data_IF_824832020246
#
_entry.id   IF_824832020246
#
_cell.length_a   1.000
_cell.length_b   1.000
_cell.length_c   1.000
_cell.angle_alpha   90.00
_cell.angle_beta   90.00
_cell.angle_gamma   90.00
#
_symmetry.space_group_name_H-M   'P 1'
#
loop_
_entity.id
_entity.type
_entity.pdbx_description
1 polymer ?
#
# COMPACT_ATOMS: atom_id res chain seq x y z
N UNK A 1 4.85 -11.64 4.90
CA UNK A 1 5.78 -10.60 4.26
C UNK A 1 5.85 -10.09 2.96
N UNK A 2 6.40 -11.11 1.90
CA UNK A 2 6.34 -11.08 0.59
C UNK A 2 5.36 -10.87 0.03
N UNK A 3 4.06 -11.78 0.51
CA UNK A 3 2.87 -11.39 0.12
C UNK A 3 2.20 -9.67 0.27
N UNK A 4 2.50 -9.43 1.22
CA UNK A 4 2.24 -8.04 2.12
C UNK A 4 2.75 -7.15 0.99
N UNK A 5 4.03 -7.16 1.36
CA UNK A 5 4.99 -6.56 -0.29
C UNK A 5 4.17 -6.43 -1.42
N UNK A 6 4.05 -7.45 -2.20
CA UNK A 6 3.05 -7.76 -3.92
C UNK A 6 1.77 -6.93 -3.48
N UNK A 7 1.24 -7.50 -2.45
CA UNK A 7 -0.47 -6.56 -1.92
C UNK A 7 -0.14 -4.81 -1.60
N UNK A 8 0.87 -4.47 -1.30
CA UNK A 8 0.84 -2.95 -0.91
C UNK A 8 0.64 -1.98 -2.03
N UNK A 9 2.08 -2.93 -2.63
CA UNK A 9 2.34 -2.24 -4.16
C UNK A 9 1.93 -2.53 -5.42
N UNK A 10 0.75 -3.65 -5.47
CA UNK A 10 -0.11 -4.20 -6.87
C UNK A 10 1.20 -4.58 -7.38
N UNK A 11 2.04 -5.10 -7.27
CA UNK A 11 3.39 -5.95 -7.83
C UNK A 11 2.90 -7.46 -8.37
N UNK A 12 3.63 -7.86 -9.74
CA UNK A 12 3.74 -8.94 -10.62
C UNK A 12 5.23 -9.55 -10.13
N UNK A 13 4.61 -11.03 -9.78
CA UNK A 13 5.91 -11.64 -9.77
C UNK A 13 6.09 -12.60 -10.48
N UNK A 14 7.07 -13.07 -11.28
CA UNK A 14 7.19 -14.01 -12.46
C UNK A 14 8.57 -14.71 -12.42
N UNK A 15 8.64 -15.83 -12.42
CA UNK A 15 9.54 -16.41 -13.27
C UNK A 15 10.76 -15.54 -14.34
N UNK A 16 11.81 -15.77 -13.84
CA UNK A 16 12.85 -15.19 -15.01
C UNK A 16 13.17 -16.39 -16.41
N UNK A 17 12.59 -16.05 -17.07
CA UNK A 17 12.95 -17.08 -18.12
C UNK A 17 14.43 -17.68 -18.73
N UNK A 18 15.17 -16.71 -18.00
CA UNK A 18 16.88 -16.13 -18.34
C UNK A 18 17.54 -16.48 -17.54
N UNK A 19 17.14 -16.32 -16.41
CA UNK A 19 17.73 -17.00 -15.68
C UNK A 19 17.44 -17.88 -14.33
N UNK A 20 17.77 -19.16 -14.30
CA UNK A 20 16.75 -19.84 -13.55
C UNK A 20 17.05 -19.57 -11.87
N UNK A 21 16.02 -20.27 -11.06
CA UNK A 21 15.69 -19.34 -9.71
C UNK A 21 15.74 -17.92 -9.13
N UNK A 22 15.38 -17.10 -10.04
CA UNK A 22 15.30 -15.56 -10.21
C UNK A 22 13.78 -15.57 -10.54
N UNK A 23 13.34 -14.05 -9.71
CA UNK A 23 12.33 -13.40 -10.27
C UNK A 23 12.24 -12.17 -10.74
N UNK A 24 11.23 -12.03 -11.22
CA UNK A 24 11.19 -10.59 -12.19
C UNK A 24 9.95 -10.07 -11.08
N UNK A 25 10.24 -9.05 -10.21
CA UNK A 25 8.90 -7.91 -9.53
C UNK A 25 8.97 -6.49 -9.99
N UNK A 26 7.87 -6.37 -10.96
CA UNK A 26 7.34 -4.97 -10.75
C UNK A 26 5.68 -4.56 -10.79
N UNK A 27 5.80 -3.04 -10.91
CA UNK A 27 4.15 -3.00 -10.68
C UNK A 27 2.93 -3.28 -11.30
N UNK A 28 1.92 -3.45 -11.21
CA UNK A 28 0.88 -3.91 -12.34
C UNK A 28 1.08 -3.08 -13.05
N UNK A 29 0.75 -1.86 -13.22
CA UNK A 29 0.45 -0.67 -14.42
C UNK A 29 2.29 -0.86 -14.94
N UNK A 30 3.15 -1.40 -14.71
CA UNK A 30 3.94 -0.88 -15.60
C UNK A 30 4.53 -2.74 -16.64
N UNK A 31 4.07 -3.66 -15.94
CA UNK A 31 4.12 -4.92 -16.55
C UNK A 31 3.06 -5.29 -17.29
N UNK A 32 1.74 -4.67 -17.24
CA UNK A 32 0.85 -4.86 -18.00
C UNK A 32 1.12 -4.27 -19.48
N UNK A 33 0.91 -5.06 -20.49
CA UNK A 33 1.15 -4.45 -21.36
C UNK A 33 2.64 -3.86 -22.49
N UNK A 34 3.59 -4.48 -21.27
CA UNK A 34 4.78 -3.84 -21.85
C UNK A 34 5.29 -5.20 -22.79
N UNK A 35 4.92 -6.05 -22.89
CA UNK A 35 5.72 -7.01 -23.45
C UNK A 35 5.17 -6.74 -25.40
N UNK A 36 5.09 -7.94 -26.48
CA UNK A 36 4.82 -7.71 -27.59
C UNK A 36 3.33 -8.07 -27.75
N UNK A 37 2.68 -7.03 -28.93
CA UNK A 37 1.77 -7.50 -29.35
C UNK A 37 1.96 -8.46 -30.30
N UNK A 38 0.79 -9.60 -30.47
CA UNK A 38 0.87 -10.60 -31.52
C UNK A 38 -0.56 -10.24 -31.96
N UNK A 39 -1.03 -10.74 -33.30
CA UNK A 39 -2.31 -10.66 -34.05
C UNK A 39 -2.66 -11.92 -33.94
N UNK A 40 -3.28 -12.51 -32.92
CA UNK A 40 -3.78 -14.44 -32.81
C UNK A 40 -5.06 -14.15 -33.87
N UNK A 41 -5.88 -13.43 -34.56
CA UNK A 41 -6.86 -13.55 -35.61
C UNK A 41 -7.29 -15.05 -36.29
N UNK A 42 -6.20 -15.36 -36.55
CA UNK A 42 -6.23 -16.22 -37.62
C UNK A 42 -5.72 -17.30 -37.51
N UNK A 43 -5.59 -17.75 -35.57
CA UNK A 43 -5.32 -18.59 -34.83
C UNK A 43 -6.82 -19.18 -34.22
N UNK A 44 -7.54 -18.22 -34.60
CA UNK A 44 -8.65 -18.69 -33.38
C UNK A 44 -9.83 -19.87 -34.12
N UNK A 45 -9.58 -20.53 -33.47
CA UNK A 45 -10.54 -21.67 -33.93
C UNK A 45 -12.06 -21.58 -34.05
N UNK A 46 -12.22 -21.22 -35.03
CA UNK A 46 -13.90 -20.59 -35.87
C UNK A 46 -14.93 -21.33 -35.44
N UNK A 47 -14.31 -22.62 -35.76
CA UNK A 47 -15.67 -23.93 -36.00
C UNK A 47 -16.51 -24.34 -33.75
N UNK A 48 -15.70 -23.18 -32.88
CA UNK A 48 -15.49 -23.41 -31.56
C UNK A 48 -16.20 -22.23 -31.04
N UNK A 49 -16.93 -22.42 -29.84
CA UNK A 49 -17.89 -21.19 -29.69
C UNK A 49 -16.87 -20.41 -28.74
N UNK A 50 -16.94 -18.91 -29.16
CA UNK A 50 -15.89 -18.34 -28.19
C UNK A 50 -17.29 -17.62 -27.34
N UNK A 51 -16.56 -17.44 -26.49
CA UNK A 51 -17.78 -16.56 -25.19
C UNK A 51 -16.50 -15.10 -24.80
N UNK A 52 -17.78 -14.33 -24.79
CA UNK A 52 -17.51 -12.82 -24.11
C UNK A 52 -18.05 -12.35 -23.29
N UNK A 53 -17.72 -12.14 -22.22
CA UNK A 53 -18.20 -11.74 -20.88
C UNK A 53 -17.78 -10.64 -20.35
N UNK A 54 -18.75 -10.18 -19.65
CA UNK A 54 -18.26 -8.71 -18.86
C UNK A 54 -17.93 -9.49 -17.61
N UNK A 55 -16.84 -8.29 -17.10
CA UNK A 55 -16.40 -8.75 -15.55
C UNK A 55 -16.85 -8.62 -14.43
N UNK A 56 -18.53 -9.14 -14.42
CA UNK A 56 -18.85 -8.77 -13.40
C UNK A 56 -19.05 -9.86 -12.27
N UNK A 57 -18.36 -11.04 -12.75
CA UNK A 57 -17.91 -12.24 -11.53
C UNK A 57 -16.41 -12.15 -10.99
N UNK A 58 -15.47 -11.19 -11.38
CA UNK A 58 -14.46 -10.53 -10.74
C UNK A 58 -14.57 -9.14 -10.32
N UNK A 59 -16.04 -8.42 -10.52
CA UNK A 59 -15.62 -7.57 -9.53
C UNK A 59 -17.16 -7.43 -7.80
N UNK A 60 -16.46 -6.68 -7.83
CA UNK A 60 -17.55 -6.46 -6.22
C UNK A 60 -18.13 -5.44 -6.03
N UNK A 61 -19.31 -5.12 -5.35
CA UNK A 61 -20.26 -3.75 -4.97
C UNK A 61 -18.74 -2.78 -4.19
N UNK A 62 -18.30 -3.10 -3.56
CA UNK A 62 -17.29 -2.16 -2.20
C UNK A 62 -16.18 -3.62 -2.07
N UNK A 63 -14.42 -2.89 -2.20
CA UNK A 63 -13.23 -3.45 -2.43
C UNK A 63 -12.74 -2.29 -1.33
N UNK A 64 -12.30 -3.24 0.16
CA UNK A 64 -12.13 -2.56 1.34
C UNK A 64 -10.10 -3.03 0.93
N UNK A 65 -9.41 -1.52 1.02
CA UNK A 65 -7.98 -1.56 1.44
C UNK A 65 -7.86 -1.52 2.58
N UNK A 66 -6.64 -2.32 3.81
CA UNK A 66 -6.80 -2.36 5.13
C UNK A 66 -4.66 -3.04 5.54
N UNK A 67 -4.74 -2.63 6.56
CA UNK A 67 -3.62 -3.12 6.73
C UNK A 67 -3.84 -3.90 8.29
N UNK A 68 -3.11 -4.74 8.73
CA UNK A 68 -2.53 -5.41 10.01
C UNK A 68 -3.18 -4.15 11.31
N UNK A 69 -3.99 -4.47 12.23
CA UNK A 69 -4.37 -3.84 13.49
C UNK A 69 -2.70 -3.75 14.33
N UNK A 70 -2.26 -2.52 14.62
CA UNK A 70 -1.14 -2.68 15.79
C UNK A 70 -1.56 -2.47 16.85
N UNK A 71 -1.01 -2.88 17.83
CA UNK A 71 -1.11 -2.01 19.59
C UNK A 71 -0.46 -1.30 20.14
N UNK A 72 -0.14 -0.38 19.02
CA UNK A 72 0.83 0.79 19.71
C UNK A 72 -0.56 1.85 19.74
N UNK A 73 -0.16 2.50 20.33
CA UNK A 73 -0.61 3.80 20.99
C UNK A 73 -1.64 4.33 19.93
N UNK A 74 -1.03 4.93 18.91
CA UNK A 74 -1.61 6.41 18.10
C UNK A 74 -2.51 5.21 16.94
N UNK A 75 -1.96 3.84 16.80
CA UNK A 75 -3.18 2.87 16.18
C UNK A 75 -3.94 2.45 16.67
N UNK A 76 -4.13 2.27 17.96
CA UNK A 76 -4.75 1.91 18.70
C UNK A 76 -6.26 2.89 19.05
N UNK A 77 -5.49 4.32 18.98
CA UNK A 77 -6.40 5.08 19.67
C UNK A 77 -7.50 5.95 18.46
N UNK A 78 -6.86 5.22 17.19
CA UNK A 78 -7.37 5.80 15.49
C UNK A 78 -8.42 4.83 15.46
N UNK A 79 -8.17 3.36 15.93
CA UNK A 79 -8.64 2.43 15.39
C UNK A 79 -10.26 2.41 16.53
N UNK A 80 -9.72 3.16 17.60
CA UNK A 80 -10.95 3.14 18.83
C UNK A 80 -11.98 4.37 18.42
N UNK A 81 -11.69 5.30 17.42
CA UNK A 81 -12.42 6.08 17.13
C UNK A 81 -12.91 6.14 15.73
N UNK A 82 -12.25 5.41 14.89
CA UNK A 82 -12.54 5.37 13.97
C UNK A 82 -13.05 4.10 13.26
N UNK A 83 -13.00 2.87 13.89
CA UNK A 83 -13.68 1.50 13.86
C UNK A 83 -12.75 0.76 12.80
N UNK A 84 -11.57 0.99 12.55
CA UNK A 84 -10.70 0.28 11.26
C UNK A 84 -9.63 0.89 11.24
N UNK A 85 -8.42 -0.23 10.59
CA UNK A 85 -7.01 0.60 10.81
C UNK A 85 -6.91 1.86 10.32
N UNK A 86 -5.50 2.44 10.88
CA UNK A 86 -5.12 3.75 10.08
C UNK A 86 -4.72 3.48 8.27
N UNK A 87 -5.03 4.50 7.62
CA UNK A 87 -4.52 4.37 5.65
C UNK A 87 -5.74 2.97 5.31
N UNK A 88 -7.02 3.28 6.44
CA UNK A 88 -8.37 2.37 5.31
C UNK A 88 -8.17 3.00 4.20
N UNK A 89 -8.72 2.35 2.86
CA UNK A 89 -9.55 3.17 2.00
C UNK A 89 -10.59 1.81 1.73
N UNK A 90 -11.88 2.29 1.54
CA UNK A 90 -12.82 1.96 0.70
C UNK A 90 -13.05 2.55 -0.35
N UNK A 91 -13.17 1.55 -1.30
CA UNK A 91 -13.63 1.43 -2.83
C UNK A 91 -14.95 1.71 -2.96
N UNK A 92 -15.93 2.35 -3.54
CA UNK A 92 -17.03 1.94 -3.98
C UNK A 92 -17.44 2.07 -5.91
N UNK A 93 -17.83 1.09 -6.50
CA UNK A 93 -18.06 0.74 -7.60
C UNK A 93 -19.31 1.50 -8.36
N UNK A 94 -19.95 2.38 -7.84
CA UNK A 94 -21.19 3.11 -8.15
C UNK A 94 -21.97 1.91 -8.88
N UNK A 95 -22.04 0.94 -9.01
CA UNK A 95 -22.53 0.21 -10.10
C UNK A 95 -23.78 -0.70 -9.26
N UNK A 96 -24.86 -0.82 -9.06
CA UNK A 96 -26.28 -1.09 -8.23
C UNK A 96 -26.17 -2.52 -8.64
N UNK A 97 -25.52 -3.08 -10.06
CA UNK A 97 -25.74 -4.57 -10.36
C UNK A 97 -24.87 -5.41 -9.75
N UNK A 98 -23.18 -4.93 -8.96
CA UNK A 98 -22.56 -5.38 -8.25
C UNK A 98 -23.09 -5.56 -6.77
N UNK A 99 -22.55 -6.59 -6.19
CA UNK A 99 -22.69 -7.23 -5.21
C UNK A 99 -21.39 -7.32 -4.18
N UNK A 100 -21.65 -7.71 -3.14
CA UNK A 100 -20.63 -8.07 -1.83
C UNK A 100 -19.64 -6.88 -1.89
N UNK A 101 -18.43 -7.55 -0.75
CA UNK A 101 -17.47 -6.64 -0.55
C UNK A 101 -16.24 -7.74 -0.41
N UNK A 102 -14.95 -7.37 -1.30
CA UNK A 102 -13.64 -7.42 -1.86
C UNK A 102 -12.81 -7.23 -0.49
N UNK A 103 -12.24 -8.23 0.36
CA UNK A 103 -11.12 -6.90 1.37
C UNK A 103 -9.57 -7.88 0.49
N UNK A 104 -8.68 -6.52 0.52
CA UNK A 104 -7.54 -6.62 0.14
C UNK A 104 -6.51 -6.69 1.42
N UNK A 105 -5.91 -7.03 2.49
CA UNK A 105 -5.67 -7.00 3.27
C UNK A 105 -3.96 -7.35 3.38
N UNK A 106 -3.21 -6.47 3.83
CA UNK A 106 -1.96 -6.52 4.12
C UNK A 106 -1.98 -6.82 5.89
N UNK A 107 -1.54 -7.96 5.97
CA UNK A 107 -1.68 -8.84 7.30
C UNK A 107 -0.32 -8.90 8.29
N UNK A 108 1.17 -8.95 7.47
CA UNK A 108 1.72 -8.87 8.67
C UNK A 108 2.92 -7.71 8.59
N UNK A 109 2.02 -6.34 8.11
CA UNK A 109 2.86 -5.16 8.07
C UNK A 109 1.69 -4.10 8.62
N UNK A 110 1.66 -3.34 9.63
CA UNK A 110 1.13 -2.72 10.22
C UNK A 110 1.64 -0.88 9.87
N UNK A 111 0.41 -0.17 9.50
CA UNK A 111 0.52 1.42 9.40
C UNK A 111 1.12 1.95 10.11
N UNK A 112 1.94 3.15 9.65
CA UNK A 112 2.67 4.06 10.48
C UNK A 112 2.64 5.33 10.46
N UNK A 113 1.23 6.00 11.12
CA UNK A 113 0.91 6.75 11.47
C UNK A 113 1.58 7.98 12.06
N UNK A 114 2.53 9.34 11.24
CA UNK A 114 3.38 10.30 12.42
C UNK A 114 2.58 10.93 13.68
N UNK A 115 2.70 11.13 14.40
CA UNK A 115 2.08 11.88 15.32
C UNK A 115 3.41 13.13 15.78
N UNK A 116 2.44 14.43 16.26
CA UNK A 116 3.40 15.64 16.55
C UNK A 116 2.84 15.72 17.87
N UNK A 117 4.38 15.62 18.78
CA UNK A 117 4.65 15.56 20.04
C UNK A 117 4.73 17.30 20.35
N UNK A 118 3.94 17.90 21.03
CA UNK A 118 4.25 18.87 21.36
C UNK A 118 4.95 19.15 23.04
N UNK A 119 5.84 19.22 23.21
CA UNK A 119 6.29 19.62 24.28
C UNK A 119 5.94 20.94 24.67
N UNK A 120 5.27 20.91 25.68
CA UNK A 120 4.91 21.89 26.25
C UNK A 120 5.54 22.20 27.99
N UNK A 121 6.47 22.60 27.76
CA UNK A 121 7.56 23.44 29.12
C UNK A 121 7.17 24.55 28.75
N UNK A 122 7.20 25.30 29.94
CA UNK A 122 7.37 26.85 30.51
C UNK A 122 8.78 27.51 29.85
N UNK A 123 8.88 27.98 28.81
CA UNK A 123 9.95 28.93 28.22
C UNK A 123 10.73 28.15 26.80
N UNK A 124 10.29 27.17 26.88
CA UNK A 124 10.71 26.42 25.62
C UNK A 124 9.93 26.70 24.23
N UNK A 125 10.59 26.90 23.76
CA UNK A 125 9.78 27.36 22.15
C UNK A 125 9.09 25.85 21.59
N UNK A 126 7.72 25.19 21.16
CA UNK A 126 7.21 24.19 20.89
C UNK A 126 7.73 23.96 19.30
N UNK A 127 8.72 22.95 19.61
CA UNK A 127 8.51 22.26 18.56
C UNK A 127 8.14 21.24 18.38
N UNK A 128 7.43 21.09 17.20
CA UNK A 128 7.06 19.98 16.70
C UNK A 128 7.55 18.58 16.64
N UNK A 129 7.33 17.94 17.15
CA UNK A 129 8.50 15.99 17.06
C UNK A 129 6.89 15.14 16.50
N UNK A 130 7.70 14.63 15.17
CA UNK A 130 6.88 13.64 15.01
C UNK A 130 7.63 12.24 15.12
N UNK A 131 7.00 10.99 16.05
CA UNK A 131 7.06 10.33 16.61
C UNK A 131 6.23 9.22 16.35
N UNK A 132 6.73 7.98 16.71
CA UNK A 132 6.10 6.68 16.65
C UNK A 132 6.28 5.80 18.13
N UNK A 133 5.62 6.00 18.72
CA UNK A 133 5.41 5.23 19.78
C UNK A 133 5.69 4.04 20.06
N UNK A 134 6.40 3.47 20.99
CA UNK A 134 6.97 2.13 20.88
C UNK A 134 6.47 1.91 22.12
N UNK A 135 6.41 2.42 23.19
CA UNK A 135 6.31 2.06 24.91
C UNK A 135 5.17 2.94 24.84
N UNK A 136 4.21 2.63 26.12
CA UNK A 136 3.07 3.14 26.53
C UNK A 136 2.87 3.23 28.21
N UNK A 137 2.87 4.20 29.06
CA UNK A 137 3.24 3.88 30.49
C UNK A 137 1.71 3.84 31.29
N UNK A 138 1.29 2.73 32.09
CA UNK A 138 0.12 2.69 32.73
C UNK A 138 0.38 3.01 34.19
N UNK A 139 -0.43 4.15 34.48
CA UNK A 139 -0.26 4.59 35.74
C UNK A 139 -1.75 3.72 36.12
N UNK A 140 -1.57 2.87 37.35
CA UNK A 140 -2.57 2.48 38.66
C UNK A 140 -2.91 2.92 39.74
N UNK A 141 -2.12 4.34 39.83
CA UNK A 141 -2.09 5.10 40.62
C UNK A 141 -1.15 5.13 42.12
N UNK A 142 0.09 3.90 41.87
CA UNK A 142 0.84 3.98 42.76
C UNK A 142 2.11 4.16 42.43
N UNK A 143 2.09 3.76 41.27
CA UNK A 143 3.80 3.40 40.13
C UNK A 143 3.08 3.53 38.38
N UNK A 144 4.26 4.36 37.88
CA UNK A 144 4.01 4.18 36.30
C UNK A 144 5.12 3.21 35.77
N UNK A 145 4.27 2.14 35.22
CA UNK A 145 4.84 1.08 34.57
C UNK A 145 4.59 1.19 32.95
N UNK A 146 6.42 0.93 32.61
CA UNK A 146 6.74 0.74 31.51
C UNK A 146 6.27 -0.13 30.38
N UNK A 147 5.25 -0.47 29.77
CA UNK A 147 4.89 -1.69 29.47
C UNK A 147 5.39 -1.89 27.55
N UNK A 148 7.02 -2.14 27.14
CA UNK A 148 7.23 -2.63 25.95
C UNK A 148 5.84 -3.29 24.98
N UNK A 149 6.17 -2.76 23.97
CA UNK A 149 5.09 -2.92 22.86
C UNK A 149 5.88 -3.47 21.80
N UNK A 150 5.30 -4.68 21.31
CA UNK A 150 5.65 -5.36 20.49
C UNK A 150 4.76 -5.13 19.12
N UNK A 151 5.67 -4.00 18.21
CA UNK A 151 4.85 -3.70 17.35
C UNK A 151 4.90 -4.48 16.31
N UNK A 152 4.03 -4.65 15.24
CA UNK A 152 4.13 -5.31 13.92
C UNK A 152 5.40 -4.76 12.91
N UNK A 153 5.96 -5.98 11.93
CA UNK A 153 6.77 -5.12 11.20
C UNK A 153 6.11 -3.80 10.15
N UNK A 154 7.13 -2.54 10.12
CA UNK A 154 6.30 -1.58 8.95
C UNK A 154 7.33 -1.71 8.04
N UNK A 155 7.17 -0.58 7.24
CA UNK A 155 8.10 -0.37 6.04
C UNK A 155 8.07 1.59 6.42
N UNK A 156 9.18 2.09 6.28
CA UNK A 156 9.51 3.78 6.40
C UNK A 156 10.38 3.86 4.93
N UNK A 157 10.20 5.24 4.74
CA UNK A 157 11.55 5.89 4.57
C UNK A 157 11.99 6.18 5.24
N UNK A 158 13.78 6.21 4.51
CA UNK A 158 14.72 7.07 5.49
C UNK A 158 14.66 8.62 5.17
N UNK A 159 14.28 9.83 5.52
CA UNK A 159 14.34 10.62 5.34
C UNK A 159 15.78 11.87 6.21
N UNK A 160 16.65 11.06 6.33
CA UNK A 160 17.71 11.60 6.78
C UNK A 160 17.83 12.43 8.06
N UNK A 161 18.94 12.48 8.37
CA UNK A 161 18.86 13.60 9.54
C UNK A 161 18.36 14.76 9.44
N UNK A 162 17.47 14.75 10.24
CA UNK A 162 16.75 16.07 10.54
C UNK A 162 17.44 17.01 12.10
N UNK A 163 17.87 18.51 12.09
CA UNK A 163 17.88 19.45 13.35
C UNK A 163 16.89 19.35 14.11
N UNK A 164 17.24 18.86 15.11
CA UNK A 164 16.62 18.93 16.31
C UNK A 164 17.11 19.92 17.44
N UNK A 165 17.71 20.87 17.06
CA UNK A 165 18.10 22.19 17.83
C UNK A 165 17.59 22.90 18.70
N UNK A 166 17.68 23.15 19.89
CA UNK A 166 16.27 23.48 20.75
C UNK A 166 15.65 22.43 21.71
N UNK A 167 15.84 21.00 20.86
CA UNK A 167 15.32 20.25 22.26
C UNK A 167 16.38 19.98 22.73
N UNK A 168 17.22 19.36 24.06
CA UNK A 168 17.87 18.55 24.72
C UNK A 168 17.48 17.08 24.57
N UNK A 169 17.98 16.59 23.66
CA UNK A 169 18.17 14.87 23.82
C UNK A 169 19.70 14.53 24.18
N UNK A 170 19.96 13.38 24.72
CA UNK A 170 20.88 13.10 25.26
C UNK A 170 21.23 11.68 24.91
N UNK A 171 22.11 10.97 24.05
CA UNK A 171 22.52 9.56 24.27
C UNK A 171 23.61 9.17 25.70
N UNK A 172 23.42 8.13 26.23
CA UNK A 172 24.19 7.92 26.86
C UNK A 172 25.67 6.53 26.75
N UNK A 173 26.85 7.05 26.54
CA UNK A 173 27.66 6.14 25.86
C UNK A 173 27.78 4.88 27.11
N UNK A 174 28.95 3.78 26.81
CA UNK A 174 29.05 2.87 27.30
C UNK A 174 29.44 3.16 28.46
N UNK A 175 30.03 4.28 29.01
CA UNK A 175 30.91 4.88 29.98
C UNK A 175 29.65 5.74 30.92
N UNK A 176 28.53 5.36 30.65
CA UNK A 176 27.10 6.47 31.22
C UNK A 176 27.52 8.00 31.11
N UNK A 177 28.46 8.53 30.14
CA UNK A 177 28.48 10.03 29.79
C UNK A 177 27.52 10.09 29.06
N UNK A 178 26.54 10.93 29.00
CA UNK A 178 25.56 12.03 28.52
C UNK A 178 26.02 12.62 27.20
N UNK A 179 25.89 12.60 26.07
CA UNK A 179 26.36 13.70 25.03
C UNK A 179 25.38 13.84 24.34
N UNK A 180 25.00 15.08 24.12
CA UNK A 180 24.18 15.95 23.50
C UNK A 180 24.09 16.09 22.50
N UNK A 181 22.37 15.97 21.96
CA UNK A 181 22.61 14.84 20.37
C UNK A 181 22.03 16.44 20.06
N UNK A 182 22.05 16.89 18.21
CA UNK A 182 21.42 18.15 18.03
C UNK A 182 20.71 17.16 16.46
N UNK A 183 20.88 16.39 16.02
CA UNK A 183 20.36 15.95 14.88
C UNK A 183 19.75 14.24 15.44
N UNK A 184 18.71 14.20 14.11
CA UNK A 184 17.76 12.93 15.18
C UNK A 184 17.56 12.20 13.46
N UNK A 185 17.89 11.11 13.06
CA UNK A 185 17.26 10.20 11.85
C UNK A 185 16.07 9.95 12.02
N UNK A 186 15.08 10.67 11.24
CA UNK A 186 14.06 10.75 10.53
C UNK A 186 13.50 9.41 9.98
N UNK A 187 12.51 8.58 10.35
CA UNK A 187 11.98 7.33 9.37
C UNK A 187 10.64 8.06 9.49
N UNK A 188 9.69 7.73 8.19
CA UNK A 188 8.36 8.25 8.20
C UNK A 188 7.78 7.38 6.66
N UNK A 189 6.62 7.52 6.68
CA UNK A 189 5.72 6.98 5.37
C UNK A 189 5.76 7.35 4.11
N UNK A 190 6.54 8.42 4.33
CA UNK A 190 6.41 9.61 3.53
C UNK A 190 7.98 9.48 2.81
N UNK A 191 7.88 9.55 1.43
CA UNK A 191 8.93 9.63 0.48
C UNK A 191 9.83 10.56 0.91
N UNK A 192 9.08 12.05 0.70
CA UNK A 192 10.39 12.94 1.08
C UNK A 192 9.73 14.01 1.95
N UNK A 193 10.54 14.48 2.63
CA UNK A 193 10.32 14.75 4.24
C UNK A 193 11.35 16.26 3.67
N UNK A 194 10.44 17.92 3.87
CA UNK A 194 9.20 18.01 4.29
C UNK A 194 7.79 17.54 3.02
N UNK A 195 6.99 17.10 3.70
CA UNK A 195 6.08 16.32 3.25
C UNK A 195 5.16 17.46 2.28
N UNK A 196 5.26 16.92 0.37
CA UNK A 196 4.74 17.44 -0.47
C UNK A 196 3.40 17.03 -0.93
N UNK A 197 2.13 17.54 -1.37
CA UNK A 197 1.24 16.86 -1.97
C UNK A 197 1.50 15.14 -3.09
N UNK A 198 3.00 15.79 -3.78
CA UNK A 198 3.52 14.49 -4.50
C UNK A 198 4.25 12.83 -4.04
N UNK A 199 5.00 13.49 -2.65
CA UNK A 199 5.38 12.57 -2.25
C UNK A 199 4.34 11.36 -2.12
N UNK A 200 5.03 10.20 -2.45
CA UNK A 200 4.22 8.72 -1.77
C UNK A 200 4.11 8.41 -0.15
N UNK A 201 3.10 8.29 0.29
CA UNK A 201 2.23 8.08 1.08
C UNK A 201 2.26 6.24 1.71
N UNK A 202 3.02 5.86 2.46
CA UNK A 202 2.91 4.04 2.20
C UNK A 202 1.23 4.01 2.80
N UNK A 203 0.06 4.37 2.90
CA UNK A 203 -0.74 4.02 3.46
C UNK A 203 -1.95 3.68 2.18
N UNK A 204 -2.85 3.39 1.93
CA UNK A 204 -3.97 3.20 1.34
C UNK A 204 -4.67 4.48 0.87
N UNK A 205 -5.12 5.09 2.17
CA UNK A 205 -5.63 6.71 2.11
C UNK A 205 -5.35 8.22 2.84
N UNK A 206 -5.29 8.68 2.40
CA UNK A 206 -5.45 10.23 3.02
C UNK A 206 -6.38 10.16 4.69
N UNK A 207 -5.72 9.80 5.69
CA UNK A 207 -6.85 9.46 6.99
C UNK A 207 -6.51 11.09 7.62
N UNK A 208 -7.75 10.49 8.76
CA UNK A 208 -7.34 12.22 9.66
C UNK A 208 -6.28 11.10 11.10
N UNK A 209 -5.79 12.44 11.27
CA UNK A 209 -4.72 12.13 12.32
C UNK A 209 -5.60 13.04 13.27
N UNK A 210 -5.79 12.39 14.74
CA UNK A 210 -6.22 13.16 15.98
C UNK A 210 -4.82 13.21 16.79
N UNK A 211 -4.36 14.11 17.63
CA UNK A 211 -3.35 14.57 18.65
C UNK A 211 -3.73 13.81 19.88
N UNK A 212 -2.90 13.13 20.35
CA UNK A 212 -3.18 12.67 22.23
C UNK A 212 -3.92 14.01 22.93
N UNK A 213 -3.97 14.40 22.53
CA UNK A 213 -4.45 16.20 22.89
C UNK A 213 -5.32 16.78 22.49
N UNK A 214 -6.87 16.53 21.73
CA UNK A 214 -7.42 16.99 20.82
C UNK A 214 -8.01 18.16 21.88
N UNK A 215 -7.97 19.37 21.28
CA UNK A 215 -9.25 20.46 20.67
C UNK A 215 -9.95 19.57 20.09
N UNK A 216 -11.32 19.38 20.73
CA UNK A 216 -11.97 18.86 19.71
C UNK A 216 -12.63 20.13 18.11
N UNK A 217 -12.17 18.53 16.84
CA UNK A 217 -11.63 19.10 15.35
C UNK A 217 -10.65 20.22 14.48
N UNK A 218 -9.39 19.58 15.52
CA UNK A 218 -8.04 19.57 15.65
C UNK A 218 -7.31 18.47 14.83
N UNK A 219 -8.23 17.58 13.82
CA UNK A 219 -7.36 16.67 13.07
C UNK A 219 -6.63 17.12 11.95
N UNK A 220 -5.37 16.53 11.76
CA UNK A 220 -4.53 16.56 10.86
C UNK A 220 -4.85 15.60 9.48
N UNK A 221 -5.05 16.06 8.50
CA UNK A 221 -4.73 14.87 7.33
C UNK A 221 -3.75 15.00 6.80
N UNK A 222 -3.23 13.78 6.31
CA UNK A 222 -2.18 13.07 5.92
C UNK A 222 -2.26 13.51 4.12
N UNK A 223 -0.83 13.86 3.87
CA UNK A 223 -0.66 14.55 2.67
C UNK A 223 0.07 13.61 1.74
N UNK A 224 0.17 13.71 0.05
CA UNK A 224 0.82 12.86 -0.25
C UNK A 224 -0.02 12.09 -1.42
N UNK A 225 0.32 11.36 -2.26
CA UNK A 225 -0.13 10.88 -3.32
C UNK A 225 -0.17 9.19 -2.36
N UNK A 226 -1.31 7.89 -2.33
CA UNK A 226 -1.12 7.03 -1.84
C UNK A 226 -1.14 5.95 -2.05
N UNK A 227 -0.91 4.93 -1.51
CA UNK A 227 -1.12 3.07 -2.54
C UNK A 227 -1.73 3.03 -3.48
N UNK A 228 -2.93 3.51 -3.13
CA UNK A 228 -3.75 3.27 -3.57
C UNK A 228 -3.78 4.01 -5.57
N UNK A 229 -3.57 5.23 -5.11
CA UNK A 229 -3.51 6.19 -6.15
C UNK A 229 -2.38 5.94 -7.12
N UNK A 230 -1.26 5.50 -6.77
CA UNK A 230 0.23 4.84 -7.52
C UNK A 230 -0.14 4.03 -7.98
N UNK A 231 -0.62 3.03 -6.98
CA UNK A 231 -0.20 1.29 -7.89
C UNK A 231 -1.51 0.86 -8.00
N UNK A 232 -2.96 1.17 -7.16
CA UNK A 232 -4.16 0.47 -7.47
C UNK A 232 -5.04 0.99 -8.41
N UNK A 233 -5.37 2.61 -8.43
CA UNK A 233 -6.23 3.23 -9.19
C UNK A 233 -5.98 2.59 -11.06
N UNK A 234 -5.26 2.47 -11.54
CA UNK A 234 -5.34 2.14 -12.81
C UNK A 234 -5.74 0.80 -13.17
N UNK A 235 -5.36 -0.28 -12.18
CA UNK A 235 -5.93 -1.81 -12.22
C UNK A 235 -7.39 -1.51 -11.96
N UNK A 236 -7.82 -0.64 -10.90
CA UNK A 236 -8.78 -0.46 -10.98
C UNK A 236 -9.99 -0.26 -11.83
N UNK A 237 -9.65 1.14 -12.25
CA UNK A 237 -9.99 1.86 -13.40
C UNK A 237 -10.35 0.30 -14.68
N UNK A 238 -9.19 -0.10 -15.13
CA UNK A 238 -8.95 -1.22 -15.85
C UNK A 238 -10.22 -1.85 -15.59
N UNK A 239 -10.48 -2.30 -14.60
CA UNK A 239 -11.67 -3.63 -13.69
C UNK A 239 -12.83 -3.23 -13.98
N UNK A 240 -13.18 -1.84 -13.40
CA UNK A 240 -14.49 -1.63 -13.73
C UNK A 240 -15.16 -0.77 -14.84
N UNK A 241 -13.89 -0.69 -16.11
CA UNK A 241 -14.18 -0.45 -17.20
C UNK A 241 -15.70 -0.81 -17.67
N UNK A 242 -16.41 -0.25 -18.17
CA UNK A 242 -17.94 -0.48 -18.54
C UNK A 242 -17.67 -1.02 -20.08
N UNK A 243 -16.60 -1.17 -20.94
CA UNK A 243 -16.32 -1.80 -21.96
C UNK A 243 -15.24 -3.37 -21.68
N UNK A 244 -14.60 -3.00 -20.36
CA UNK A 244 -13.88 -4.01 -20.13
C UNK A 244 -14.48 -5.94 -20.58
N UNK A 245 -14.36 -6.55 -21.35
CA UNK A 245 -14.72 -7.97 -21.60
C UNK A 245 -14.21 -9.04 -21.00
N UNK A 246 -14.00 -10.09 -20.63
CA UNK A 246 -13.16 -11.32 -20.73
C UNK A 246 -13.79 -12.22 -21.92
N UNK A 247 -12.51 -12.56 -22.73
CA UNK A 247 -13.07 -13.65 -23.73
C UNK A 247 -12.44 -14.91 -23.61
N UNK A 248 -12.99 -15.96 -23.70
CA UNK A 248 -13.21 -17.26 -23.62
C UNK A 248 -12.84 -17.79 -24.99
N UNK A 249 -11.73 -18.30 -25.39
CA UNK A 249 -12.21 -19.32 -26.88
C UNK A 249 -10.66 -19.77 -27.00
N UNK A 250 -10.71 -20.60 -27.76
CA UNK A 250 -9.58 -21.61 -28.25
C UNK A 250 -9.14 -21.23 -29.67
N UNK A 251 -7.19 -21.44 -29.17
CA UNK A 251 -6.84 -20.83 -30.85
C UNK A 251 -5.75 -22.01 -31.16
N UNK A 252 -5.26 -22.27 -32.10
CA UNK A 252 -4.12 -23.14 -32.44
C UNK A 252 -2.96 -22.34 -32.52
N UNK A 253 -2.09 -23.17 -31.63
CA UNK A 253 -0.87 -22.80 -31.01
C UNK A 253 0.23 -23.29 -31.21
N UNK A 254 1.22 -22.89 -31.83
CA UNK A 254 2.40 -23.71 -31.77
C UNK A 254 3.49 -23.76 -30.84
N UNK A 255 4.12 -24.70 -30.63
CA UNK A 255 5.15 -24.51 -29.79
C UNK A 255 5.80 -23.51 -29.23
N UNK A 256 6.68 -22.81 -30.32
CA UNK A 256 7.24 -21.23 -30.55
C UNK A 256 6.00 -20.08 -30.22
N UNK A 257 4.78 -20.20 -30.23
CA UNK A 257 3.56 -19.44 -29.77
C UNK A 257 3.52 -19.61 -28.13
N UNK A 258 3.66 -20.64 -27.24
CA UNK A 258 3.99 -20.96 -26.28
C UNK A 258 4.98 -20.56 -25.43
N UNK A 259 6.05 -20.75 -26.14
CA UNK A 259 7.47 -20.67 -25.67
C UNK A 259 7.50 -18.70 -25.63
N UNK A 260 7.14 -18.35 -26.37
CA UNK A 260 7.38 -16.95 -26.50
C UNK A 260 6.35 -16.28 -25.96
N UNK A 261 4.83 -16.40 -25.02
CA UNK A 261 3.86 -15.89 -24.93
C UNK A 261 4.11 -15.32 -22.80
N UNK A 262 4.27 -14.16 -22.66
CA UNK A 262 4.20 -13.62 -21.32
C UNK A 262 2.83 -13.18 -21.09
N UNK A 263 2.59 -12.94 -19.87
CA UNK A 263 1.33 -12.43 -19.43
C UNK A 263 1.66 -10.89 -19.25
N UNK A 264 2.60 -10.00 -19.77
CA UNK A 264 2.63 -8.88 -20.27
C UNK A 264 1.97 -8.90 -21.51
N UNK A 265 2.43 -9.57 -22.75
CA UNK A 265 2.04 -9.74 -23.57
C UNK A 265 0.40 -8.62 -24.14
N UNK A 266 0.32 -8.20 -25.06
CA UNK A 266 -0.85 -8.01 -26.08
C UNK A 266 -1.46 -9.17 -27.13
N UNK A 267 -2.32 -9.42 -26.73
CA UNK A 267 -3.32 -10.40 -27.86
C UNK A 267 -4.15 -9.59 -28.85
N UNK A 268 -3.87 -9.47 -30.02
CA UNK A 268 -5.07 -8.46 -31.14
C UNK A 268 -5.79 -10.22 -31.88
N UNK A 269 -7.20 -9.75 -31.74
CA UNK A 269 -8.04 -10.77 -32.11
C UNK A 269 -9.26 -9.92 -32.63
N UNK A 270 -9.56 -9.99 -34.30
CA UNK A 270 -11.10 -9.66 -35.02
C UNK A 270 -11.05 -8.27 -33.71
N UNK A 271 -9.74 -7.22 -34.34
CA UNK A 271 -10.20 -6.10 -34.12
C UNK A 271 -10.01 -5.30 -32.66
N UNK A 272 -9.62 -6.41 -31.67
CA UNK A 272 -9.76 -6.08 -30.41
C UNK A 272 -8.71 -6.57 -29.91
N UNK A 273 -7.68 -5.98 -28.68
CA UNK A 273 -7.14 -5.92 -27.82
C UNK A 273 -6.99 -6.67 -26.52
N UNK A 274 -6.51 -7.46 -26.28
CA UNK A 274 -6.80 -8.83 -25.12
C UNK A 274 -5.34 -8.52 -24.40
N UNK A 275 -5.72 -9.12 -23.00
CA UNK A 275 -4.68 -9.35 -22.04
C UNK A 275 -4.77 -10.55 -21.74
N UNK A 276 -3.52 -11.60 -21.71
CA UNK A 276 -3.68 -12.80 -20.72
C UNK A 276 -3.95 -12.91 -19.73
N UNK A 277 -4.96 -13.62 -19.46
CA UNK A 277 -5.79 -13.92 -17.55
C UNK A 277 -5.28 -15.20 -17.64
N UNK A 278 -5.07 -16.40 -18.32
CA UNK A 278 -5.10 -17.56 -18.09
C UNK A 278 -4.92 -18.62 -19.31
N UNK A 279 -3.99 -19.58 -19.25
CA UNK A 279 -3.99 -20.32 -20.10
C UNK A 279 -4.28 -21.87 -19.66
N UNK A 280 -5.41 -22.12 -20.59
CA UNK A 280 -5.71 -23.51 -20.05
C UNK A 280 -5.24 -24.51 -21.07
N UNK A 281 -4.74 -25.39 -21.13
CA UNK A 281 -4.25 -26.81 -22.28
C UNK A 281 -5.89 -27.30 -22.11
#
# INVERSE_FOLDING_TARGET
YVKDILTMFRLVMQPDNKRPNNFIIEPWQEFIGSGTTYDWSHKLVEDMDSVLEPLFNTQSATIEYSFAEDEDFINKFHQDNNKHAYGYLQFNSANELLKGTRKIEVKGIAPTPLDQITASSPGYATIPKWVIPTVFTTDDGDAIEYVPIKPKTRILFYNGMQDVSGVEWYLNNDSGVASLQTDWPLVSPYENWPIVSTSLNLNFSNDTRYYINPSPGSGYFDQGSTLFDEYWSRYIASLYNKFSRRLTAKFILNNVDLQNLTFDDVIFVNGKYYRPEKIID
#
